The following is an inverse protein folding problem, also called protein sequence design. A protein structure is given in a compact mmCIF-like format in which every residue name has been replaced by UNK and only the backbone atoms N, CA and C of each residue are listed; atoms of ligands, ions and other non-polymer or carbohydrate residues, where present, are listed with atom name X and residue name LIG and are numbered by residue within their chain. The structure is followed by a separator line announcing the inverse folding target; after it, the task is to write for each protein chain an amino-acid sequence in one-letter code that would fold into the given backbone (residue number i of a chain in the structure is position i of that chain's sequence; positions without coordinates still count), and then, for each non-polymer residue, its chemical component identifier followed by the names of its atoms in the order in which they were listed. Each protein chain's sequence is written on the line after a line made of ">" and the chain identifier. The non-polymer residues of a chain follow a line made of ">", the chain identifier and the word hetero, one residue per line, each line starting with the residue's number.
data_IF_432396923274
#
_entry.id   IF_432396923274
#
_cell.length_a   1.000
_cell.length_b   1.000
_cell.length_c   1.000
_cell.angle_alpha   90.00
_cell.angle_beta   90.00
_cell.angle_gamma   90.00
#
_symmetry.space_group_name_H-M   'P 1'
#
loop_
_entity.id
_entity.type
_entity.pdbx_description
1 polymer ?
#
# COMPACT_ATOMS: atom_id res chain seq x y z
N UNK A 1 -13.35 -11.46 -50.62
CA UNK A 1 -12.43 -12.17 -51.42
C UNK A 1 -13.15 -14.21 -51.19
N UNK A 2 -13.29 -14.60 -50.26
CA UNK A 2 -14.08 -16.26 -50.61
C UNK A 2 -14.95 -15.76 -51.91
N UNK A 3 -15.90 -15.26 -52.19
CA UNK A 3 -17.04 -15.22 -52.98
C UNK A 3 -16.53 -15.31 -54.29
N UNK A 4 -14.99 -14.07 -54.15
CA UNK A 4 -14.53 -13.76 -55.71
C UNK A 4 -13.53 -15.02 -56.37
N UNK A 5 -13.08 -15.28 -55.36
CA UNK A 5 -12.05 -16.72 -55.82
C UNK A 5 -12.98 -18.26 -55.81
N UNK A 6 -13.94 -18.10 -55.44
CA UNK A 6 -14.95 -19.23 -55.45
C UNK A 6 -16.01 -19.32 -56.89
N UNK A 7 -15.98 -18.05 -57.19
CA UNK A 7 -16.57 -17.92 -58.39
C UNK A 7 -15.49 -18.44 -59.64
N UNK A 8 -14.30 -18.06 -59.64
CA UNK A 8 -13.30 -18.18 -60.73
C UNK A 8 -12.26 -19.67 -60.44
N UNK A 9 -12.70 -20.30 -59.32
CA UNK A 9 -12.65 -22.00 -58.92
C UNK A 9 -13.88 -22.60 -59.82
N UNK A 10 -15.01 -22.49 -59.51
CA UNK A 10 -16.10 -22.88 -60.40
C UNK A 10 -16.14 -23.19 -61.55
N UNK A 11 -15.32 -21.51 -62.66
CA UNK A 11 -15.56 -22.04 -63.79
C UNK A 11 -14.32 -23.48 -64.53
N UNK A 12 -13.40 -23.66 -63.46
CA UNK A 12 -12.60 -25.50 -63.52
C UNK A 12 -13.21 -25.86 -62.82
N UNK A 13 -14.46 -26.24 -61.93
CA UNK A 13 -14.98 -27.00 -61.82
C UNK A 13 -14.21 -27.93 -60.56
N UNK A 14 -13.80 -26.70 -59.94
CA UNK A 14 -12.93 -26.70 -58.78
C UNK A 14 -13.56 -26.15 -57.50
N UNK A 15 -14.02 -27.25 -56.60
CA UNK A 15 -14.83 -26.81 -55.13
C UNK A 15 -13.88 -25.97 -54.06
N UNK A 16 -14.37 -24.72 -53.71
CA UNK A 16 -13.56 -24.09 -52.93
C UNK A 16 -14.01 -24.25 -51.31
N UNK A 17 -13.19 -25.36 -50.50
CA UNK A 17 -13.72 -25.14 -49.19
C UNK A 17 -13.79 -24.44 -47.97
N UNK A 18 -12.55 -24.24 -47.93
CA UNK A 18 -12.24 -22.90 -46.91
C UNK A 18 -10.50 -22.01 -47.58
N UNK A 19 -10.92 -20.91 -47.24
CA UNK A 19 -9.84 -19.97 -47.16
C UNK A 19 -9.31 -19.64 -46.03
N UNK A 20 -7.71 -20.12 -45.87
CA UNK A 20 -7.04 -19.77 -44.74
C UNK A 20 -6.25 -18.20 -45.47
N UNK A 21 -6.23 -17.21 -44.60
CA UNK A 21 -4.91 -16.26 -44.56
C UNK A 21 -3.65 -16.82 -43.72
N UNK A 22 -2.96 -17.07 -44.15
CA UNK A 22 -1.69 -17.55 -43.55
C UNK A 22 -0.56 -16.45 -43.33
N UNK A 23 -0.68 -15.63 -43.71
CA UNK A 23 0.44 -14.25 -43.53
C UNK A 23 -0.23 -12.88 -44.36
N UNK A 24 -0.42 -11.65 -43.33
CA UNK A 24 -0.40 -10.22 -43.77
C UNK A 24 1.33 -9.50 -43.41
N UNK A 25 1.90 -9.00 -44.77
CA UNK A 25 2.81 -8.18 -44.39
C UNK A 25 2.55 -6.89 -44.43
N UNK A 26 2.15 -6.38 -43.24
CA UNK A 26 1.64 -4.51 -43.19
C UNK A 26 3.52 -3.97 -43.91
N UNK A 27 3.14 -3.08 -44.36
CA UNK A 27 4.25 -2.52 -44.59
C UNK A 27 4.86 -1.39 -43.48
N UNK A 28 6.33 -1.72 -43.57
CA UNK A 28 7.55 -1.78 -41.68
C UNK A 28 6.90 0.17 -41.56
N UNK A 29 6.31 1.17 -41.59
CA UNK A 29 6.13 2.27 -41.33
C UNK A 29 4.77 1.97 -40.48
N UNK A 30 3.89 0.98 -40.93
CA UNK A 30 2.74 0.78 -40.01
C UNK A 30 2.73 0.39 -39.13
N UNK A 31 3.58 -1.36 -39.04
CA UNK A 31 3.97 -1.59 -38.00
C UNK A 31 4.59 -0.98 -36.55
N UNK A 32 5.63 0.20 -37.02
CA UNK A 32 6.45 0.86 -36.37
C UNK A 32 5.17 1.61 -35.81
N UNK A 33 4.49 2.38 -36.61
CA UNK A 33 3.45 3.48 -36.11
C UNK A 33 2.08 2.21 -34.88
N UNK A 34 2.24 0.98 -34.91
CA UNK A 34 0.97 0.38 -34.35
C UNK A 34 2.08 -0.33 -32.85
N UNK A 35 3.26 -0.70 -33.12
CA UNK A 35 3.98 -0.69 -32.01
C UNK A 35 4.45 0.33 -31.26
N UNK A 36 4.29 1.62 -31.21
CA UNK A 36 4.50 2.94 -31.09
C UNK A 36 3.48 3.55 -29.87
N UNK A 37 2.01 3.04 -30.99
CA UNK A 37 0.60 3.47 -30.12
C UNK A 37 0.23 2.15 -28.88
N UNK A 38 0.66 1.18 -28.96
CA UNK A 38 0.53 0.42 -28.35
C UNK A 38 1.23 0.74 -27.01
N UNK A 39 2.76 0.65 -27.27
CA UNK A 39 3.70 1.49 -26.04
C UNK A 39 3.11 2.56 -25.28
N UNK A 40 2.82 3.81 -25.87
CA UNK A 40 2.30 4.81 -25.55
C UNK A 40 0.98 4.30 -24.58
N UNK A 41 0.19 3.42 -25.17
CA UNK A 41 -1.39 3.13 -24.41
C UNK A 41 -0.70 2.65 -22.99
N UNK A 42 0.05 1.47 -23.22
CA UNK A 42 0.31 0.69 -22.16
C UNK A 42 1.21 1.74 -20.87
N UNK A 43 2.26 2.54 -21.58
CA UNK A 43 2.67 3.74 -20.68
C UNK A 43 1.38 4.56 -20.13
N UNK A 44 0.61 5.18 -20.45
CA UNK A 44 -0.25 5.91 -20.01
C UNK A 44 -1.26 5.21 -18.90
N UNK A 45 -1.54 3.77 -19.48
CA UNK A 45 -2.34 2.78 -18.53
C UNK A 45 -1.26 2.80 -16.83
N UNK A 46 -0.11 2.52 -17.20
CA UNK A 46 0.46 2.29 -16.26
C UNK A 46 0.56 3.91 -15.26
N UNK A 47 0.82 4.51 -15.58
CA UNK A 47 0.99 6.13 -15.37
C UNK A 47 -0.26 6.48 -14.48
N UNK A 48 -1.13 6.40 -14.99
CA UNK A 48 -2.50 6.35 -14.33
C UNK A 48 -2.86 5.20 -13.73
N UNK A 49 -2.26 4.03 -13.72
CA UNK A 49 -2.14 3.21 -12.00
C UNK A 49 -1.50 3.87 -10.63
N UNK A 50 -0.12 4.20 -11.32
CA UNK A 50 1.32 4.85 -10.22
C UNK A 50 0.25 5.62 -9.82
N UNK A 51 -0.77 6.71 -9.98
CA UNK A 51 -1.31 7.72 -9.82
C UNK A 51 -2.24 7.61 -8.77
N UNK A 52 -3.25 6.78 -9.29
CA UNK A 52 -4.08 6.04 -7.99
C UNK A 52 -3.53 5.41 -7.13
N UNK A 53 -2.21 4.42 -7.38
CA UNK A 53 -1.73 4.49 -6.02
C UNK A 53 -1.15 4.90 -5.54
N UNK A 54 -0.89 6.12 -5.61
CA UNK A 54 0.22 7.74 -4.55
C UNK A 54 -1.46 8.12 -3.87
N UNK A 55 -2.56 8.01 -4.76
CA UNK A 55 -3.66 8.74 -4.38
C UNK A 55 -3.93 8.06 -2.98
N UNK A 56 -4.57 6.61 -3.13
CA UNK A 56 -5.20 5.69 -2.63
C UNK A 56 -4.17 5.51 -1.15
N UNK A 57 -2.63 5.60 -1.11
CA UNK A 57 -1.35 5.70 -0.54
C UNK A 57 -1.76 6.73 0.59
N UNK A 58 -1.62 8.23 -0.22
CA UNK A 58 -1.94 9.46 0.87
C UNK A 58 -3.35 9.41 1.35
N UNK A 59 -4.42 9.13 0.84
CA UNK A 59 -5.86 8.76 1.47
C UNK A 59 -5.61 7.86 3.05
N UNK A 60 -4.97 6.65 2.67
CA UNK A 60 -4.21 5.98 3.51
C UNK A 60 -3.67 6.93 5.13
N UNK A 61 -2.56 7.29 4.46
CA UNK A 61 -1.84 8.10 5.94
C UNK A 61 -2.34 9.27 6.18
N UNK A 62 -3.52 10.03 5.34
CA UNK A 62 -4.56 10.79 6.41
C UNK A 62 -5.62 10.29 7.12
N UNK A 63 -5.98 9.12 6.69
CA UNK A 63 -6.92 8.18 7.93
C UNK A 63 -6.10 7.66 9.03
N UNK A 64 -5.16 7.24 8.78
CA UNK A 64 -3.97 6.70 10.04
C UNK A 64 -3.78 8.05 10.86
N UNK A 65 -3.35 9.38 9.75
CA UNK A 65 -2.96 10.20 11.26
C UNK A 65 -4.06 11.15 11.46
N UNK A 66 -5.64 10.75 11.19
CA UNK A 66 -6.52 11.42 11.42
C UNK A 66 -6.84 10.42 13.02
N UNK A 67 -6.90 9.22 13.22
CA UNK A 67 -7.05 8.35 13.53
C UNK A 67 -5.83 8.39 15.04
N UNK A 68 -4.78 8.15 15.02
CA UNK A 68 -4.28 8.58 15.70
C UNK A 68 -4.17 10.15 16.43
N UNK A 69 -4.95 11.06 15.90
CA UNK A 69 -5.33 12.02 16.68
C UNK A 69 -6.39 12.13 17.18
N UNK A 70 -6.87 11.90 16.98
CA UNK A 70 -8.26 11.04 17.66
C UNK A 70 -8.11 10.27 18.86
N UNK A 71 -7.38 9.15 18.64
CA UNK A 71 -7.06 8.44 19.80
C UNK A 71 -6.37 9.33 20.83
N UNK A 72 -5.36 10.35 20.62
CA UNK A 72 -4.85 10.78 21.38
C UNK A 72 -5.34 12.09 22.25
N UNK A 73 -6.42 12.68 21.28
CA UNK A 73 -7.49 13.64 21.88
C UNK A 73 -8.64 12.77 23.13
N UNK A 74 -8.49 11.63 22.73
CA UNK A 74 -9.43 11.00 23.74
C UNK A 74 -8.90 10.47 25.10
N UNK A 75 -7.38 10.13 24.76
CA UNK A 75 -6.69 9.91 25.93
C UNK A 75 -6.58 11.30 26.82
N UNK A 76 -6.04 12.17 25.77
CA UNK A 76 -5.88 13.38 26.84
C UNK A 76 -7.21 13.92 27.45
N UNK A 77 -8.52 13.48 26.85
CA UNK A 77 -9.39 13.98 27.84
C UNK A 77 -9.49 12.86 29.12
N UNK A 78 -8.79 11.77 29.24
CA UNK A 78 -8.96 10.95 30.23
C UNK A 78 -7.57 11.09 30.77
N UNK A 79 -6.79 11.75 30.72
CA UNK A 79 -5.35 11.44 31.26
C UNK A 79 -5.57 12.60 32.36
N UNK A 80 -6.85 12.67 33.66
CA UNK A 80 -6.11 13.53 34.76
C UNK A 80 -5.01 13.61 35.34
N UNK A 81 -4.32 14.32 36.06
CA UNK A 81 -2.92 14.26 37.11
C UNK A 81 -3.30 13.34 37.51
N UNK A 82 -4.05 12.84 38.12
CA UNK A 82 -4.67 12.39 39.34
C UNK A 82 -4.62 10.15 38.78
N UNK A 83 -4.95 10.41 37.46
CA UNK A 83 -4.79 9.11 36.87
C UNK A 83 -3.47 8.61 36.78
N UNK A 84 -2.41 9.39 35.97
CA UNK A 84 -1.09 9.66 35.90
C UNK A 84 -0.56 9.28 36.97
N UNK A 85 -0.49 10.04 38.47
CA UNK A 85 -0.19 9.72 39.71
C UNK A 85 -0.30 8.23 39.88
N UNK A 86 -1.77 7.64 40.11
CA UNK A 86 -2.11 6.64 40.42
C UNK A 86 -1.03 5.49 39.46
N UNK A 87 -1.21 5.47 38.30
CA UNK A 87 -0.14 4.95 37.31
C UNK A 87 0.70 4.55 37.57
N UNK A 88 1.86 5.94 38.32
CA UNK A 88 2.93 6.07 38.59
C UNK A 88 3.29 5.16 39.74
N UNK A 89 2.30 5.19 40.25
CA UNK A 89 2.34 4.44 42.18
C UNK A 89 1.38 2.48 42.01
N UNK A 90 0.52 2.52 40.57
CA UNK A 90 0.87 1.06 40.26
C UNK A 90 2.06 0.24 39.53
N UNK A 91 2.90 1.32 38.96
CA UNK A 91 4.13 0.75 38.51
C UNK A 91 5.09 0.63 39.43
N UNK A 92 5.11 1.46 40.15
CA UNK A 92 6.28 1.32 41.40
C UNK A 92 5.67 0.59 42.17
N UNK A 93 4.95 -0.36 42.98
CA UNK A 93 3.88 -0.93 43.32
C UNK A 93 4.35 -2.71 42.54
N UNK A 94 4.35 -2.83 41.47
CA UNK A 94 4.60 -3.87 40.54
C UNK A 94 5.78 -3.85 40.67
N UNK A 95 6.73 -3.21 40.43
CA UNK A 95 8.53 -2.96 40.56
C UNK A 95 8.58 -3.38 42.07
N UNK A 96 8.23 -2.84 42.57
CA UNK A 96 8.26 -3.43 44.68
C UNK A 96 8.22 -5.00 44.89
N UNK A 97 7.07 -5.30 43.97
CA UNK A 97 6.76 -6.67 44.05
C UNK A 97 7.66 -7.54 43.38
N UNK A 98 8.27 -6.98 42.66
CA UNK A 98 9.39 -8.67 41.40
C UNK A 98 10.27 -8.36 42.26
N UNK A 99 10.76 -10.51 42.09
CA UNK A 99 11.43 -10.59 42.46
C UNK A 99 13.03 -10.73 42.73
N UNK A 100 12.99 -9.64 42.13
CA UNK A 100 15.01 -8.97 41.57
C UNK A 100 15.37 -7.84 42.38
N UNK A 101 16.74 -7.89 42.81
CA UNK A 101 17.55 -6.89 43.54
C UNK A 101 17.26 -5.70 42.72
N UNK A 102 17.02 -4.62 43.61
CA UNK A 102 16.73 -3.16 43.31
C UNK A 102 17.54 -2.27 43.97
N UNK A 103 17.78 -0.76 43.39
CA UNK A 103 18.17 0.30 42.67
C UNK A 103 17.71 1.03 42.37
N UNK A 104 17.23 2.05 42.55
CA UNK A 104 15.97 3.13 41.77
C UNK A 104 17.18 4.75 42.04
N UNK A 105 16.59 6.07 41.50
CA UNK A 105 17.21 7.09 41.86
C UNK A 105 15.97 8.41 42.20
N UNK A 106 14.49 8.59 42.60
CA UNK A 106 14.39 9.88 43.17
C UNK A 106 14.98 11.07 43.85
N UNK A 107 15.40 11.94 42.62
CA UNK A 107 15.70 13.09 42.90
C UNK A 107 14.86 13.94 42.64
N UNK A 108 14.60 14.69 43.89
CA UNK A 108 13.50 15.60 44.01
C UNK A 108 13.41 16.91 43.37
N UNK A 109 12.51 16.55 42.44
CA UNK A 109 12.10 18.31 42.15
C UNK A 109 10.79 18.38 41.18
N UNK A 110 9.75 18.82 41.71
CA UNK A 110 8.16 18.70 41.12
C UNK A 110 7.66 17.45 40.59
N UNK A 111 8.37 16.21 40.18
CA UNK A 111 7.94 15.63 39.18
C UNK A 111 8.83 14.41 39.34
N UNK A 112 10.18 13.52 40.19
CA UNK A 112 11.04 13.19 40.08
C UNK A 112 10.79 11.34 40.58
N UNK A 113 11.07 10.56 39.38
CA UNK A 113 11.04 9.27 39.68
C UNK A 113 12.03 8.74 40.47
N UNK A 114 11.48 7.21 41.22
CA UNK A 114 12.12 6.79 42.95
C UNK A 114 13.16 6.18 42.62
N UNK A 115 13.48 6.55 44.36
CA UNK A 115 15.27 6.10 44.78
C UNK A 115 15.23 4.27 45.07
N UNK A 116 15.31 3.45 44.95
CA UNK A 116 16.00 2.69 45.26
C UNK A 116 17.44 2.50 45.37
N UNK A 117 17.95 1.82 46.23
CA UNK A 117 20.03 1.60 47.00
C UNK A 117 19.21 0.04 47.23
N UNK A 118 20.21 -0.83 46.64
CA UNK A 118 20.29 -2.23 46.75
C UNK A 118 21.29 -2.16 47.79
N UNK A 119 21.11 -3.11 48.91
CA UNK A 119 22.18 -4.10 49.51
C UNK A 119 22.12 -5.13 49.46
N UNK A 120 23.74 -6.04 49.57
CA UNK A 120 23.78 -7.48 48.99
C UNK A 120 23.08 -7.74 49.71
#
# INVERSE_FOLDING_TARGET
>A
IKEQLASKLAENYIQLNDVLIRNIQLPVTLEKAIERKLQQEQESLEYEFRLEKAQKEADRLRIEAAGIRDFEEIISKGLSDKLLKWKGIEATKEIAKSNNSKVVIVGGGEGGLPIILGND
#
